data_IF_761854014640
#
_entry.id   IF_761854014640
#
_cell.length_a   1.000
_cell.length_b   1.000
_cell.length_c   1.000
_cell.angle_alpha   90.00
_cell.angle_beta   90.00
_cell.angle_gamma   90.00
#
_symmetry.space_group_name_H-M   'P 1'
#
loop_
_entity.id
_entity.type
_entity.pdbx_description
1 polymer ?
#
# COMPACT_ATOMS: atom_id res chain seq x y z
N UNK A 1 -22.25 -8.75 -9.57
CA UNK A 1 -21.98 -9.68 -8.14
C UNK A 1 -20.41 -8.51 -8.05
N UNK A 2 -20.63 -7.47 -7.36
CA UNK A 2 -19.13 -6.73 -6.18
C UNK A 2 -18.85 -7.47 -5.15
N UNK A 3 -17.47 -6.74 -5.16
CA UNK A 3 -16.26 -7.66 -3.82
C UNK A 3 -16.33 -6.59 -3.44
N UNK A 4 -16.55 -6.87 -2.03
CA UNK A 4 -15.75 -5.82 -0.99
C UNK A 4 -14.49 -6.86 -0.45
N UNK A 5 -13.43 -5.94 -0.32
CA UNK A 5 -12.16 -6.08 0.51
C UNK A 5 -11.83 -5.38 1.72
N UNK A 6 -12.00 -6.56 2.93
CA UNK A 6 -11.28 -5.68 3.79
C UNK A 6 -10.08 -6.19 4.26
N UNK A 7 -9.05 -5.96 4.34
CA UNK A 7 -7.63 -6.07 4.56
C UNK A 7 -7.32 -5.84 5.62
N UNK A 8 -6.77 -6.68 6.22
CA UNK A 8 -6.29 -6.30 8.04
C UNK A 8 -4.67 -5.59 7.55
N UNK A 9 -4.51 -4.78 9.08
CA UNK A 9 -2.69 -4.59 9.19
C UNK A 9 -2.03 -5.89 9.53
N UNK A 10 -0.73 -5.51 9.95
CA UNK A 10 0.44 -6.44 10.23
C UNK A 10 1.87 -6.50 9.81
N UNK A 11 1.87 -4.82 9.27
CA UNK A 11 3.45 -4.63 8.77
C UNK A 11 3.19 -5.07 6.92
N UNK A 12 4.83 -5.39 7.44
CA UNK A 12 4.99 -5.80 5.42
C UNK A 12 4.90 -7.39 5.46
N UNK A 13 4.27 -7.77 6.57
CA UNK A 13 3.67 -9.43 6.37
C UNK A 13 2.22 -9.55 5.63
N UNK A 14 1.72 -8.53 6.59
CA UNK A 14 0.15 -8.45 5.51
C UNK A 14 0.12 -7.96 4.09
N UNK A 15 1.14 -7.21 4.38
CA UNK A 15 0.91 -6.42 2.80
C UNK A 15 1.46 -7.70 1.68
N UNK A 16 2.49 -8.36 2.05
CA UNK A 16 2.82 -9.50 1.16
C UNK A 16 1.21 -10.61 0.94
N UNK A 17 0.88 -10.53 2.23
CA UNK A 17 -0.15 -11.81 2.39
C UNK A 17 -1.26 -11.37 1.10
N UNK A 18 -1.68 -9.69 1.31
CA UNK A 18 -2.52 -9.24 1.00
C UNK A 18 -2.42 -9.41 -1.08
N UNK A 19 -0.97 -9.10 -1.13
CA UNK A 19 -0.76 -8.77 -2.45
C UNK A 19 -0.75 -10.73 -2.90
N UNK A 20 -0.53 -11.64 -2.51
CA UNK A 20 -0.83 -12.73 -2.76
C UNK A 20 -1.89 -12.88 -2.77
N UNK A 21 -3.12 -12.45 -1.85
CA UNK A 21 -4.76 -12.21 -1.91
C UNK A 21 -5.27 -12.00 -3.67
N UNK A 22 -4.77 -10.76 -3.86
CA UNK A 22 -5.15 -9.72 -5.12
C UNK A 22 -4.62 -10.88 -6.41
N UNK A 23 -3.37 -11.39 -6.55
CA UNK A 23 -2.87 -11.96 -7.39
C UNK A 23 -4.06 -13.25 -7.23
N UNK A 24 -4.35 -14.08 -6.54
CA UNK A 24 -5.25 -14.79 -6.87
C UNK A 24 -6.74 -14.23 -7.59
N UNK A 25 -7.03 -13.28 -6.80
CA UNK A 25 -8.02 -12.61 -7.23
C UNK A 25 -8.07 -12.38 -9.20
N UNK A 26 -6.66 -11.82 -9.38
CA UNK A 26 -6.25 -11.67 -10.38
C UNK A 26 -6.63 -12.74 -11.18
N UNK A 27 -5.67 -13.98 -10.87
CA UNK A 27 -5.71 -15.38 -11.82
C UNK A 27 -7.56 -15.83 -12.11
N UNK A 28 -8.50 -15.36 -11.28
CA UNK A 28 -10.08 -15.71 -11.43
C UNK A 28 -10.41 -14.69 -12.37
N UNK A 29 -9.86 -13.80 -13.01
CA UNK A 29 -10.45 -12.38 -13.60
C UNK A 29 -11.91 -11.43 -13.07
N UNK A 30 -11.11 -11.40 -11.87
CA UNK A 30 -12.03 -10.78 -10.60
C UNK A 30 -11.91 -9.09 -10.32
N UNK A 31 -10.18 -8.95 -10.83
CA UNK A 31 -10.30 -7.60 -10.34
C UNK A 31 -11.41 -6.67 -10.60
N UNK A 32 -11.81 -6.91 -11.85
CA UNK A 32 -12.79 -5.57 -12.60
C UNK A 32 -13.96 -5.84 -11.68
N UNK A 33 -14.57 -6.78 -10.66
CA UNK A 33 -15.49 -6.97 -9.73
C UNK A 33 -15.41 -6.28 -8.47
N UNK A 34 -14.00 -5.65 -8.04
CA UNK A 34 -13.35 -4.96 -6.76
C UNK A 34 -14.24 -3.87 -7.00
N UNK A 35 -15.15 -3.26 -5.68
CA UNK A 35 -15.88 -1.95 -6.02
C UNK A 35 -15.73 -0.97 -4.59
N UNK A 36 -15.41 -1.79 -3.50
CA UNK A 36 -14.52 -0.85 -2.16
C UNK A 36 -13.83 -1.74 -1.57
N UNK A 37 -13.03 -1.10 -0.99
CA UNK A 37 -11.77 -1.41 -0.24
C UNK A 37 -11.66 -1.04 0.85
N UNK A 38 -11.25 -1.55 2.09
CA UNK A 38 -11.47 -1.25 3.41
C UNK A 38 -9.76 -1.69 4.18
N UNK A 39 -8.88 -0.49 3.94
CA UNK A 39 -7.40 -1.31 4.54
C UNK A 39 -7.26 -0.45 6.21
N UNK A 40 -6.11 -0.97 6.20
CA UNK A 40 -5.46 -0.21 7.71
C UNK A 40 -3.91 -0.64 7.79
N UNK A 41 -3.37 -0.24 8.02
CA UNK A 41 -1.79 -0.29 8.55
C UNK A 41 -0.65 -0.60 6.79
N UNK A 42 0.01 -2.20 7.53
CA UNK A 42 0.66 -2.77 6.02
C UNK A 42 -0.40 -2.76 4.75
N UNK A 43 -1.52 -2.95 4.93
CA UNK A 43 -3.04 -3.67 4.09
C UNK A 43 -2.90 -1.71 2.83
N UNK A 44 -2.66 -0.87 3.64
CA UNK A 44 -2.87 0.66 3.37
C UNK A 44 -1.22 1.11 2.29
N UNK A 45 0.01 0.48 3.24
CA UNK A 45 0.68 0.65 2.48
C UNK A 45 0.58 -0.58 0.91
N UNK A 46 0.43 -1.91 0.85
CA UNK A 46 0.19 -2.52 -0.12
C UNK A 46 -0.62 -1.67 -1.30
N UNK A 47 -1.66 -1.20 -0.97
CA UNK A 47 -2.60 -0.21 -1.90
C UNK A 47 -1.97 0.81 -2.47
N UNK A 48 -1.57 1.80 -1.52
CA UNK A 48 -0.77 2.61 -1.97
C UNK A 48 0.57 2.47 -3.39
N UNK A 49 1.08 1.20 -3.27
CA UNK A 49 2.07 0.52 -3.84
C UNK A 49 1.56 0.39 -5.23
N UNK A 50 0.70 -0.50 -5.12
CA UNK A 50 -0.32 -0.82 -6.19
C UNK A 50 -0.83 0.36 -7.28
N UNK A 51 -1.79 1.29 -6.32
CA UNK A 51 -2.24 2.54 -7.28
C UNK A 51 -0.60 3.13 -7.85
N UNK A 52 0.45 3.55 -7.15
CA UNK A 52 1.40 3.81 -7.32
C UNK A 52 2.22 3.31 -8.78
N UNK A 53 1.86 2.37 -8.77
CA UNK A 53 2.80 1.40 -9.94
C UNK A 53 2.05 1.64 -11.16
N UNK A 54 0.75 1.49 -10.84
CA UNK A 54 -0.56 1.73 -11.94
C UNK A 54 -0.70 3.01 -12.44
N UNK A 55 -0.19 4.35 -12.27
CA UNK A 55 -0.77 5.35 -12.72
C UNK A 55 -1.58 6.18 -11.87
N UNK A 56 -1.98 5.54 -10.66
CA UNK A 56 -2.59 5.67 -10.14
C UNK A 56 -4.61 5.59 -9.75
N UNK A 57 -4.77 4.28 -11.21
CA UNK A 57 -5.45 3.54 -11.39
C UNK A 57 -5.84 2.28 -10.65
N UNK A 58 -6.62 1.72 -10.91
CA UNK A 58 -6.98 0.56 -10.24
C UNK A 58 -6.71 -0.73 -11.73
N UNK A 59 -6.09 -1.67 -11.41
CA UNK A 59 -5.25 -2.18 -12.07
C UNK A 59 -6.44 -3.25 -12.94
N UNK A 60 -6.33 -4.04 -14.34
CA UNK A 60 -7.08 -4.72 -14.66
C UNK A 60 -6.50 -6.19 -14.23
N UNK A 61 -6.88 -7.44 -14.72
CA UNK A 61 -6.50 -8.34 -14.25
C UNK A 61 -4.84 -9.05 -14.98
N UNK A 62 -4.84 -8.65 -16.18
CA UNK A 62 -3.68 -8.59 -16.91
C UNK A 62 -2.67 -7.94 -16.77
N UNK A 63 -2.71 -6.52 -16.33
CA UNK A 63 -2.06 -5.36 -15.66
C UNK A 63 -1.72 -5.60 -14.69
N UNK A 64 -2.35 -6.11 -13.50
CA UNK A 64 -1.97 -6.27 -12.23
C UNK A 64 -0.94 -7.96 -12.18
N UNK A 65 -1.06 -8.86 -12.58
CA UNK A 65 -0.53 -10.20 -12.89
C UNK A 65 1.04 -9.70 -13.79
N UNK A 66 1.30 -8.84 -15.01
CA UNK A 66 2.31 -8.95 -15.61
C UNK A 66 3.08 -7.64 -15.13
N UNK A 67 2.70 -6.59 -14.79
CA UNK A 67 3.00 -5.44 -14.28
C UNK A 67 3.68 -5.13 -12.51
N UNK A 68 2.06 -4.76 -12.60
CA UNK A 68 2.06 -4.37 -10.99
C UNK A 68 2.87 -5.18 -10.14
N UNK A 69 2.37 -6.50 -9.83
CA UNK A 69 2.59 -7.89 -9.10
C UNK A 69 4.34 -7.64 -8.74
N UNK A 70 5.03 -8.14 -10.21
CA UNK A 70 6.43 -7.73 -10.07
C UNK A 70 6.92 -6.51 -9.75
N UNK A 71 6.64 -5.16 -10.14
CA UNK A 71 7.10 -4.11 -9.71
C UNK A 71 7.02 -3.91 -7.86
N UNK A 72 5.92 -4.06 -7.50
CA UNK A 72 5.22 -4.37 -6.01
C UNK A 72 6.18 -5.40 -5.08
N UNK A 73 6.44 -6.23 -6.07
CA UNK A 73 7.67 -7.30 -5.33
C UNK A 73 9.10 -6.75 -5.44
N UNK A 74 9.18 -6.22 -6.18
CA UNK A 74 10.55 -5.56 -6.46
C UNK A 74 10.57 -4.39 -5.20
N UNK A 75 9.63 -3.51 -5.33
CA UNK A 75 9.51 -2.97 -4.09
C UNK A 75 9.97 -3.10 -2.46
N UNK A 76 8.94 -4.07 -2.28
CA UNK A 76 9.66 -5.11 -1.22
C UNK A 76 10.49 -5.68 -0.84
N UNK A 77 10.53 -6.50 -1.43
CA UNK A 77 11.97 -7.19 -1.54
C UNK A 77 13.08 -6.37 -1.32
N UNK A 78 13.41 -5.04 -2.17
CA UNK A 78 14.77 -4.77 -1.61
C UNK A 78 15.01 -4.37 -0.56
N UNK A 79 15.75 -5.01 0.06
CA UNK A 79 16.60 -4.98 1.58
C UNK A 79 16.95 -4.32 2.08
N UNK A 80 17.32 -3.37 1.53
CA UNK A 80 18.09 -2.42 1.55
C UNK A 80 16.95 -0.91 2.40
N UNK A 81 16.28 -0.65 2.01
CA UNK A 81 15.42 0.07 2.25
C UNK A 81 14.45 -0.18 4.12
N UNK A 82 14.56 -1.46 4.16
CA UNK A 82 13.72 -1.83 5.49
C UNK A 82 14.57 -1.47 6.90
N UNK A 83 16.04 -1.80 6.69
CA UNK A 83 16.96 -1.86 7.26
C UNK A 83 17.28 -0.34 8.05
N UNK A 84 17.55 0.40 6.83
CA UNK A 84 18.15 1.92 6.77
C UNK A 84 16.89 2.95 7.53
N UNK A 85 15.84 2.78 6.45
CA UNK A 85 14.63 3.59 7.37
C UNK A 85 14.38 3.33 8.58
N UNK A 86 14.27 1.80 9.30
CA UNK A 86 14.38 1.07 10.99
C UNK A 86 15.29 1.90 11.65
N UNK A 87 16.89 1.82 11.50
CA UNK A 87 18.00 2.02 11.65
C UNK A 87 17.90 3.40 11.98
N UNK A 88 17.63 4.70 11.08
CA UNK A 88 17.09 5.59 11.48
C UNK A 88 16.51 6.04 12.22
N UNK A 89 15.47 5.90 11.74
CA UNK A 89 14.13 5.85 12.95
C UNK A 89 14.94 5.62 14.44
N UNK A 90 15.37 4.67 14.53
CA UNK A 90 15.84 4.45 15.82
C UNK A 90 17.19 5.02 16.37
N UNK A 91 18.26 5.68 15.32
CA UNK A 91 19.50 6.70 15.77
C UNK A 91 19.15 7.67 16.09
N UNK A 92 18.16 8.52 15.57
CA UNK A 92 17.94 10.00 15.49
C UNK A 92 16.64 10.14 16.40
N UNK A 93 16.77 10.34 17.39
CA UNK A 93 15.78 10.86 19.11
C UNK A 93 14.97 12.45 18.22
N UNK A 94 16.07 13.07 17.09
CA UNK A 94 15.68 14.12 17.24
C UNK A 94 14.76 14.91 16.03
N UNK A 95 14.00 13.44 15.75
CA UNK A 95 12.84 13.38 14.32
C UNK A 95 11.86 12.98 14.98
N UNK A 96 11.37 12.32 16.70
CA UNK A 96 10.29 11.83 16.93
C UNK A 96 8.99 12.83 17.16
N UNK A 97 9.26 14.22 16.87
CA UNK A 97 8.02 14.84 16.74
C UNK A 97 7.89 14.72 14.93
N UNK A 98 8.57 14.03 14.19
CA UNK A 98 8.55 14.48 12.59
C UNK A 98 8.53 12.86 11.91
N UNK A 99 8.06 11.74 12.71
CA UNK A 99 8.51 10.49 12.01
C UNK A 99 7.10 10.25 11.19
N UNK A 100 6.45 10.95 11.36
CA UNK A 100 5.60 11.14 9.85
C UNK A 100 6.17 11.75 9.00
N UNK A 101 6.22 12.32 8.64
CA UNK A 101 7.21 13.34 7.34
C UNK A 101 8.41 12.75 6.90
N UNK A 102 8.91 11.70 7.50
CA UNK A 102 10.21 10.87 7.49
C UNK A 102 9.78 9.75 6.61
N UNK A 103 8.65 8.76 7.01
CA UNK A 103 7.81 7.92 6.22
C UNK A 103 7.33 8.28 5.14
N UNK A 104 6.73 9.32 5.07
CA UNK A 104 6.20 9.90 4.11
C UNK A 104 7.31 9.71 2.93
N UNK A 105 8.25 10.67 3.24
CA UNK A 105 9.53 11.32 2.36
C UNK A 105 10.17 9.85 1.65
N UNK A 106 10.34 9.18 2.78
CA UNK A 106 11.14 7.66 2.29
C UNK A 106 10.47 7.04 1.58
N UNK A 107 8.94 6.81 1.49
CA UNK A 107 7.51 6.26 0.26
C UNK A 107 7.68 6.93 -0.97
N UNK A 108 7.88 8.72 -0.83
CA UNK A 108 7.80 8.94 -2.07
C UNK A 108 8.99 8.70 -2.73
N UNK A 109 10.76 8.93 -1.68
CA UNK A 109 11.82 8.76 -2.46
C UNK A 109 12.00 7.31 -3.28
N UNK A 110 11.56 6.63 -2.52
CA UNK A 110 11.89 4.88 -2.62
C UNK A 110 11.07 4.20 -3.45
N UNK A 111 9.66 4.65 -3.14
CA UNK A 111 8.79 3.68 -3.38
C UNK A 111 8.24 4.32 -4.49
N UNK A 112 8.28 5.43 -4.91
CA UNK A 112 7.54 6.27 -6.41
C UNK A 112 6.17 7.02 -6.07
N UNK A 113 5.72 6.47 -4.60
CA UNK A 113 4.53 6.90 -4.06
C UNK A 113 4.20 8.31 -3.97
N UNK A 114 4.11 9.06 -5.38
CA UNK A 114 3.58 9.87 -5.47
C UNK A 114 2.16 10.47 -5.70
N UNK A 115 1.93 12.14 -5.57
CA UNK A 115 0.48 12.20 -5.26
C UNK A 115 -0.38 12.20 -4.06
N UNK A 116 -1.50 12.94 -4.11
CA UNK A 116 -2.34 12.90 -3.25
C UNK A 116 -3.65 11.97 -3.35
N UNK A 117 -4.12 11.46 -1.90
CA UNK A 117 -5.25 10.68 -2.55
C UNK A 117 -6.29 11.32 -3.25
N UNK A 118 -6.44 12.33 -3.70
CA UNK A 118 -7.34 12.62 -4.78
C UNK A 118 -7.26 11.94 -5.83
N UNK A 119 -5.86 11.99 -6.10
CA UNK A 119 -5.72 11.58 -7.38
C UNK A 119 -5.64 10.24 -7.76
N UNK A 120 -6.45 9.46 -7.00
CA UNK A 120 -6.73 7.69 -7.15
C UNK A 120 -8.12 7.54 -7.62
N UNK A 121 -7.69 6.99 -8.58
CA UNK A 121 -9.66 6.59 -9.03
C UNK A 121 -10.75 6.34 -8.21
N UNK A 122 -11.81 6.69 -8.71
CA UNK A 122 -12.80 6.64 -7.44
C UNK A 122 -13.52 5.34 -7.73
N UNK A 123 -13.05 4.89 -8.05
CA UNK A 123 -13.08 3.04 -8.47
C UNK A 123 -12.30 2.02 -8.77
N UNK A 124 -12.37 1.18 -7.84
CA UNK A 124 -13.11 1.00 -6.31
C UNK A 124 -12.72 1.71 -5.50
N UNK A 125 -14.12 1.95 -5.05
CA UNK A 125 -13.73 3.13 -3.73
C UNK A 125 -12.84 2.18 -2.47
N UNK A 126 -11.95 3.24 -2.21
CA UNK A 126 -10.73 2.94 -0.96
C UNK A 126 -10.94 3.58 -0.06
N UNK A 127 -11.37 3.24 1.24
CA UNK A 127 -10.99 3.82 2.96
C UNK A 127 -9.77 2.90 3.15
N UNK A 128 -9.21 4.11 3.97
CA UNK A 128 -8.21 3.69 4.96
C UNK A 128 -8.55 4.16 6.74
N UNK A 129 -8.46 3.25 7.35
CA UNK A 129 -8.68 3.07 8.47
C UNK A 129 -7.55 3.55 9.74
N UNK A 130 -7.87 4.27 9.97
CA UNK A 130 -6.57 5.08 11.09
C UNK A 130 -6.90 5.06 12.39
N UNK A 131 -6.13 4.83 13.40
CA UNK A 131 -6.46 5.60 14.50
C UNK A 131 -5.76 7.53 15.14
N UNK A 132 -7.05 8.13 15.74
CA UNK A 132 -6.09 9.27 16.03
C UNK A 132 -5.60 8.83 17.30
N UNK A 133 -3.86 9.43 17.42
CA UNK A 133 -3.56 9.10 18.53
C UNK A 133 -3.85 9.84 20.15
N UNK A 134 -4.61 11.87 19.72
CA UNK A 134 -4.63 11.71 20.39
C UNK A 134 -6.09 11.16 21.50
N UNK A 135 -6.87 10.52 20.80
CA UNK A 135 -8.34 10.42 21.32
C UNK A 135 -8.61 8.68 20.81
N UNK A 136 -7.82 8.17 20.71
CA UNK A 136 -7.53 6.66 20.67
C UNK A 136 -8.68 6.08 19.65
N UNK A 137 -9.43 6.86 18.78
CA UNK A 137 -10.77 6.64 18.04
C UNK A 137 -9.91 6.52 16.69
#
# INVERSE_FOLDING_TARGET
>A
MHIGLALSGGGMRAAIYHLGVLRYLAQQGLMGRVSHISTVSGASICMGLIYACNANQWPSDTQFLERVLPAVKKCITQKDIQWHALLRLFLQPYYWDKKVNLLAKVMEQRWAVKGCLQDIASCPAWTINTTAYESGK
#
